data_IF_903358267839
#
_entry.id   IF_903358267839
#
_cell.length_a   1.000
_cell.length_b   1.000
_cell.length_c   1.000
_cell.angle_alpha   90.00
_cell.angle_beta   90.00
_cell.angle_gamma   90.00
#
_symmetry.space_group_name_H-M   'P 1'
#
loop_
_entity.id
_entity.type
_entity.pdbx_description
1 polymer ?
#
# COMPACT_ATOMS: atom_id res chain seq x y z
N UNK A 1 -11.48 -15.62 44.17
CA UNK A 1 -10.13 -15.05 44.51
C UNK A 1 -9.67 -15.94 44.54
N UNK A 2 -8.95 -16.05 43.76
CA UNK A 2 -7.20 -17.48 43.75
C UNK A 2 -6.99 -16.36 42.62
N UNK A 3 -5.41 -15.88 42.56
CA UNK A 3 -4.05 -16.54 42.76
C UNK A 3 -3.27 -16.69 41.22
N UNK A 4 -2.82 -15.55 40.67
CA UNK A 4 -1.77 -14.77 40.36
C UNK A 4 -0.59 -15.39 39.53
N UNK A 5 0.34 -15.13 39.09
CA UNK A 5 0.85 -15.52 38.10
C UNK A 5 1.51 -15.67 36.92
N UNK A 6 1.37 -14.30 36.17
CA UNK A 6 2.13 -14.13 34.70
C UNK A 6 3.22 -14.12 34.84
N UNK A 7 4.30 -14.61 34.42
CA UNK A 7 5.85 -14.36 34.74
C UNK A 7 6.22 -13.54 33.50
N UNK A 8 6.94 -12.08 33.60
CA UNK A 8 7.73 -11.60 32.62
C UNK A 8 8.66 -12.26 32.21
N UNK A 9 8.93 -12.44 30.85
CA UNK A 9 10.65 -12.21 30.34
C UNK A 9 10.65 -12.69 28.84
N UNK A 10 11.01 -11.36 28.20
CA UNK A 10 11.69 -11.48 26.94
C UNK A 10 12.75 -10.29 26.76
N UNK A 11 13.63 -11.19 27.05
CA UNK A 11 14.94 -11.14 27.38
C UNK A 11 15.10 -10.17 25.71
N UNK A 12 15.72 -8.71 25.92
CA UNK A 12 16.15 -7.86 24.86
C UNK A 12 17.51 -8.77 24.13
N UNK A 13 17.75 -8.65 23.06
CA UNK A 13 19.23 -9.13 22.45
C UNK A 13 19.19 -7.92 21.20
N UNK A 14 20.28 -7.36 22.21
CA UNK A 14 20.85 -5.78 20.76
C UNK A 14 22.41 -6.25 20.81
N UNK A 15 22.38 -6.81 19.34
CA UNK A 15 23.63 -6.77 18.98
C UNK A 15 23.94 -5.69 17.58
N UNK A 16 24.90 -5.13 18.45
CA UNK A 16 25.67 -3.85 17.10
C UNK A 16 27.30 -4.51 17.12
N UNK A 17 27.78 -3.71 16.02
CA UNK A 17 29.81 -3.86 15.41
C UNK A 17 29.55 -5.03 14.67
N UNK A 18 30.56 -4.74 14.01
CA UNK A 18 31.07 -3.24 13.04
C UNK A 18 31.34 -3.68 11.65
N UNK A 19 31.47 -2.67 10.50
CA UNK A 19 32.89 -2.31 10.74
C UNK A 19 33.73 -3.11 9.65
N UNK A 20 33.97 -2.63 8.09
CA UNK A 20 35.04 -2.85 7.33
C UNK A 20 35.36 -2.13 6.99
N UNK A 21 36.70 -1.41 7.36
CA UNK A 21 37.97 -0.27 6.48
C UNK A 21 38.48 -1.44 5.36
N UNK A 22 38.49 -0.41 4.44
CA UNK A 22 39.43 -0.84 3.39
C UNK A 22 40.94 0.32 3.65
N UNK A 23 41.90 0.13 3.26
CA UNK A 23 43.36 1.21 3.51
C UNK A 23 43.34 1.97 2.56
N UNK A 24 43.90 3.40 3.17
CA UNK A 24 44.55 4.52 2.80
C UNK A 24 46.07 4.29 1.46
N UNK A 25 45.68 5.09 0.51
CA UNK A 25 47.39 5.52 -0.56
C UNK A 25 47.15 7.13 -0.33
N UNK A 26 48.15 7.73 -0.08
CA UNK A 26 48.61 8.88 0.38
C UNK A 26 49.31 10.13 -0.81
N UNK A 27 48.58 11.09 -0.47
CA UNK A 27 49.18 12.12 -0.90
C UNK A 27 49.48 12.89 -2.20
N UNK A 28 48.95 14.16 -2.73
CA UNK A 28 49.60 15.19 -3.03
C UNK A 28 48.64 15.90 -3.72
N UNK A 29 48.48 17.46 -2.86
CA UNK A 29 47.86 19.25 -3.08
C UNK A 29 49.26 19.86 -3.70
N UNK A 30 48.96 20.08 -4.84
CA UNK A 30 49.24 21.35 -5.29
C UNK A 30 49.17 21.79 -6.95
N UNK A 31 48.52 23.48 -6.64
CA UNK A 31 48.66 24.59 -7.79
C UNK A 31 48.51 24.46 -9.13
N UNK A 32 47.27 25.38 -9.56
CA UNK A 32 46.68 25.20 -10.92
C UNK A 32 48.05 26.68 -11.97
N UNK A 33 48.33 26.55 -12.79
CA UNK A 33 47.19 27.77 -13.83
C UNK A 33 46.43 27.03 -15.26
N UNK A 34 45.67 27.06 -15.91
CA UNK A 34 45.43 27.16 -16.92
C UNK A 34 46.29 27.98 -18.34
N UNK A 35 46.42 27.20 -19.61
CA UNK A 35 45.58 28.62 -20.60
C UNK A 35 44.72 28.06 -21.59
N UNK A 36 43.85 28.39 -22.11
CA UNK A 36 42.52 28.38 -23.24
C UNK A 36 42.73 27.57 -24.48
N UNK A 37 41.74 26.91 -24.86
CA UNK A 37 41.74 26.73 -26.34
C UNK A 37 40.09 25.85 -26.46
N UNK A 38 39.39 26.64 -27.40
CA UNK A 38 38.04 26.91 -28.35
C UNK A 38 37.39 25.62 -28.32
N UNK A 39 36.43 25.90 -27.31
CA UNK A 39 34.91 25.06 -27.66
C UNK A 39 34.67 25.52 -29.65
N UNK A 40 33.95 24.51 -30.20
CA UNK A 40 33.09 24.77 -30.58
C UNK A 40 31.50 23.78 -29.90
N UNK A 41 30.25 24.24 -29.57
CA UNK A 41 29.68 23.46 -28.88
C UNK A 41 28.70 22.78 -29.92
N UNK A 42 27.98 21.49 -29.31
CA UNK A 42 26.77 20.48 -29.47
C UNK A 42 26.07 20.20 -28.38
N UNK A 43 26.22 21.39 -27.40
CA UNK A 43 24.82 21.63 -26.56
C UNK A 43 23.80 19.88 -26.67
N UNK A 44 23.61 19.15 -25.74
CA UNK A 44 22.82 17.99 -24.97
C UNK A 44 22.77 18.32 -23.54
N UNK A 45 21.60 19.44 -23.28
CA UNK A 45 21.19 19.39 -21.63
C UNK A 45 20.48 17.85 -21.67
N UNK A 46 20.45 16.99 -20.84
CA UNK A 46 19.25 16.24 -19.93
C UNK A 46 18.59 17.10 -19.86
N UNK A 47 17.46 16.52 -20.46
CA UNK A 47 16.47 17.07 -20.14
C UNK A 47 16.08 16.93 -18.58
N UNK A 48 15.07 17.82 -17.95
CA UNK A 48 14.74 17.13 -16.36
C UNK A 48 14.27 15.79 -16.17
N UNK A 49 14.54 14.88 -15.93
CA UNK A 49 13.40 13.69 -15.83
C UNK A 49 12.15 13.64 -15.13
N UNK A 50 11.41 14.52 -16.00
CA UNK A 50 10.50 14.56 -15.77
C UNK A 50 9.64 13.32 -16.07
N UNK A 51 9.23 12.47 -14.36
CA UNK A 51 8.69 11.60 -13.87
C UNK A 51 7.00 12.08 -14.68
N UNK A 52 7.06 11.13 -15.30
CA UNK A 52 5.81 10.82 -16.32
C UNK A 52 5.31 9.85 -14.67
N UNK A 53 4.71 10.20 -13.59
CA UNK A 53 3.06 9.46 -13.05
C UNK A 53 3.29 8.68 -13.94
N UNK A 54 3.53 7.16 -13.52
CA UNK A 54 2.92 5.69 -13.89
C UNK A 54 1.90 5.53 -13.71
N UNK A 55 0.83 6.47 -14.16
CA UNK A 55 -0.53 6.46 -13.31
C UNK A 55 -1.72 6.04 -13.98
N UNK A 56 -1.13 5.12 -15.49
CA UNK A 56 -1.96 3.96 -16.35
C UNK A 56 -1.70 2.46 -15.90
N UNK A 57 -0.57 2.31 -15.67
CA UNK A 57 0.51 0.85 -15.82
C UNK A 57 0.34 0.22 -14.68
N UNK A 58 -0.78 0.87 -13.74
CA UNK A 58 -0.62 0.05 -12.01
C UNK A 58 -1.70 -0.87 -11.52
N UNK A 59 -2.64 -0.76 -12.84
CA UNK A 59 -4.29 -1.47 -12.25
C UNK A 59 -4.33 -2.93 -13.04
N UNK A 60 -4.40 -4.12 -11.76
CA UNK A 60 -4.32 -5.18 -12.75
C UNK A 60 -5.48 -5.48 -13.65
N UNK A 61 -5.00 -6.45 -14.65
CA UNK A 61 -6.37 -6.74 -15.28
C UNK A 61 -7.10 -7.02 -14.72
N UNK A 62 -8.43 -7.13 -14.95
CA UNK A 62 -9.32 -6.92 -13.98
C UNK A 62 -10.78 -6.92 -14.91
N UNK A 63 -11.88 -7.33 -14.98
CA UNK A 63 -13.21 -6.54 -15.15
C UNK A 63 -13.93 -6.00 -14.17
N UNK A 64 -13.61 -4.75 -14.47
CA UNK A 64 -14.30 -3.56 -13.63
C UNK A 64 -15.97 -3.29 -14.33
N UNK A 65 -16.08 -3.41 -15.18
CA UNK A 65 -17.46 -3.40 -16.26
C UNK A 65 -18.76 -4.39 -14.90
N UNK A 66 -18.37 -5.52 -14.66
CA UNK A 66 -18.95 -6.47 -13.77
C UNK A 66 -19.09 -6.50 -12.32
N UNK A 67 -17.90 -5.82 -12.16
CA UNK A 67 -17.96 -5.88 -10.21
C UNK A 67 -19.55 -5.97 -9.69
N UNK A 68 -19.81 -6.36 -8.86
CA UNK A 68 -21.07 -7.06 -8.00
C UNK A 68 -20.91 -6.23 -6.98
N UNK A 69 -22.27 -5.70 -6.72
CA UNK A 69 -22.39 -4.99 -5.22
C UNK A 69 -23.14 -6.40 -4.61
N UNK A 70 -22.73 -6.22 -3.33
CA UNK A 70 -23.16 -7.53 -2.57
C UNK A 70 -24.08 -7.12 -1.20
N UNK A 71 -24.95 -7.19 -0.98
CA UNK A 71 -25.30 -6.69 0.47
C UNK A 71 -26.45 -7.49 0.91
N UNK A 72 -26.31 -7.77 2.47
CA UNK A 72 -27.27 -8.56 2.87
C UNK A 72 -28.36 -7.67 3.26
N UNK A 73 -29.80 -7.81 2.44
CA UNK A 73 -30.86 -6.86 2.34
C UNK A 73 -31.10 -6.43 1.02
N UNK A 74 -30.23 -6.53 -0.18
CA UNK A 74 -30.56 -6.03 -1.16
C UNK A 74 -29.58 -4.91 -1.64
N UNK A 75 -29.66 -3.90 -3.04
CA UNK A 75 -29.08 -3.31 -3.52
C UNK A 75 -29.23 -1.48 -2.70
N UNK A 76 -30.42 -1.76 -2.49
CA UNK A 76 -31.19 -0.35 -2.88
C UNK A 76 -30.65 0.82 -1.57
N UNK A 77 -29.86 0.58 -0.54
CA UNK A 77 -29.48 1.08 0.68
C UNK A 77 -27.75 1.44 0.43
N UNK A 78 -27.14 1.09 -0.77
CA UNK A 78 -25.60 1.49 -0.69
C UNK A 78 -25.99 1.89 -2.13
N UNK A 79 -26.14 3.26 -2.33
CA UNK A 79 -25.98 4.04 -3.61
C UNK A 79 -24.04 4.03 -3.68
N UNK A 80 -23.33 3.20 -4.71
CA UNK A 80 -21.53 3.30 -4.65
C UNK A 80 -21.75 2.56 -6.30
N UNK A 81 -20.54 3.40 -6.71
CA UNK A 81 -20.32 2.83 -7.86
C UNK A 81 -19.49 1.59 -7.97
N UNK A 82 -19.36 0.41 -7.95
CA UNK A 82 -18.83 -0.52 -7.62
C UNK A 82 -17.49 -0.50 -8.52
N UNK A 83 -17.60 -0.14 -9.60
CA UNK A 83 -16.60 -0.27 -11.06
C UNK A 83 -15.21 0.65 -10.10
N UNK A 84 -16.03 1.99 -9.68
CA UNK A 84 -15.01 3.03 -9.18
C UNK A 84 -14.41 2.63 -7.94
N UNK A 85 -14.86 2.00 -6.75
CA UNK A 85 -14.35 1.17 -5.72
C UNK A 85 -13.32 0.06 -6.02
N UNK A 86 -13.73 -0.64 -7.02
CA UNK A 86 -12.96 -1.87 -7.10
C UNK A 86 -11.43 -1.13 -7.85
N UNK A 87 -11.69 0.04 -8.70
CA UNK A 87 -10.06 0.45 -9.40
C UNK A 87 -9.75 1.15 -8.22
N UNK A 88 -10.36 1.86 -7.40
CA UNK A 88 -9.49 2.18 -6.10
C UNK A 88 -8.40 1.50 -5.29
N UNK A 89 -9.69 0.68 -4.90
CA UNK A 89 -9.29 -0.68 -3.66
C UNK A 89 -7.98 -1.15 -4.66
N UNK A 90 -7.82 -1.54 -5.88
CA UNK A 90 -6.92 -2.26 -6.23
C UNK A 90 -5.73 -1.63 -6.79
N UNK A 91 -6.06 -0.15 -7.09
CA UNK A 91 -4.57 0.87 -6.88
C UNK A 91 -3.92 0.55 -5.51
N UNK A 92 -4.67 0.36 -4.61
CA UNK A 92 -3.83 0.20 -3.13
C UNK A 92 -3.10 -1.10 -3.45
N UNK A 93 -1.43 -0.94 -2.83
CA UNK A 93 -0.62 -2.22 -2.87
C UNK A 93 -1.07 -3.53 -2.02
N UNK A 94 -1.43 -3.11 -1.23
CA UNK A 94 -2.42 -4.50 -0.63
C UNK A 94 -3.17 -5.16 -1.11
N UNK A 95 -4.17 -4.32 -1.44
CA UNK A 95 -5.01 -5.11 -1.94
C UNK A 95 -4.34 -5.40 -3.73
N UNK A 96 -3.60 -5.21 -4.38
CA UNK A 96 -3.09 -5.27 -5.50
C UNK A 96 -2.04 -6.68 -5.32
N UNK A 97 -1.50 -6.88 -4.37
CA UNK A 97 -0.77 -8.28 -4.14
C UNK A 97 -1.60 -9.15 -3.81
N UNK A 98 -2.71 -9.23 -2.88
CA UNK A 98 -3.45 -10.00 -2.52
C UNK A 98 -4.72 -10.13 -3.79
N UNK A 99 -4.69 -9.97 -4.65
CA UNK A 99 -5.45 -10.22 -5.92
C UNK A 99 -4.32 -11.01 -6.80
N UNK A 100 -3.35 -10.55 -7.01
CA UNK A 100 -2.28 -10.62 -8.48
C UNK A 100 -1.60 -12.18 -7.36
N UNK A 101 -1.51 -12.06 -6.00
CA UNK A 101 -1.46 -13.54 -5.41
C UNK A 101 -2.00 -14.73 -5.61
N UNK A 102 -3.57 -14.72 -6.24
CA UNK A 102 -4.29 -15.43 -6.62
C UNK A 102 -5.55 -15.12 -5.82
N UNK A 103 -5.72 -13.81 -5.41
CA UNK A 103 -7.08 -13.87 -4.47
C UNK A 103 -8.29 -13.51 -4.97
N UNK A 104 -9.88 -13.87 -5.09
CA UNK A 104 -10.36 -13.90 -5.54
C UNK A 104 -11.33 -12.58 -5.52
N UNK A 105 -11.51 -11.92 -6.04
CA UNK A 105 -12.57 -10.82 -5.90
C UNK A 105 -14.00 -11.02 -5.91
N UNK A 106 -14.53 -11.13 -4.38
CA UNK A 106 -16.42 -11.20 -4.17
C UNK A 106 -16.98 -10.61 -4.72
N UNK A 107 -16.49 -9.14 -4.66
CA UNK A 107 -17.61 -7.81 -4.81
C UNK A 107 -17.26 -6.99 -3.73
N UNK A 108 -18.24 -6.09 -4.52
CA UNK A 108 -18.24 -4.86 -3.28
C UNK A 108 -19.42 -4.90 -2.23
N UNK A 109 -18.64 -5.02 -1.15
CA UNK A 109 -19.70 -5.43 0.03
C UNK A 109 -19.56 -2.96 1.15
N UNK A 110 -20.96 -3.34 1.94
CA UNK A 110 -20.77 -2.81 3.04
C UNK A 110 -20.17 -3.03 4.11
N UNK A 111 -18.77 -2.88 4.44
CA UNK A 111 -18.05 -3.18 5.83
C UNK A 111 -17.81 -1.79 6.60
N UNK A 112 -18.42 -2.38 7.80
CA UNK A 112 -17.86 -1.57 9.23
C UNK A 112 -17.35 -1.93 9.73
N UNK A 113 -16.59 -1.40 10.15
CA UNK A 113 -15.28 -1.15 10.90
C UNK A 113 -16.20 -0.27 12.83
N UNK A 114 -15.55 -0.76 13.84
CA UNK A 114 -15.75 0.15 14.88
C UNK A 114 -14.77 1.11 14.86
N UNK A 115 -15.36 2.00 15.47
CA UNK A 115 -14.34 3.39 15.52
C UNK A 115 -13.79 3.33 17.15
N UNK A 116 -12.80 4.10 17.54
CA UNK A 116 -12.09 4.24 18.48
C UNK A 116 -13.10 4.83 19.84
N UNK A 117 -13.38 4.95 20.91
CA UNK A 117 -14.26 5.31 21.82
C UNK A 117 -13.27 7.13 21.59
N UNK A 118 -14.73 7.72 22.04
CA UNK A 118 -15.51 8.35 22.17
C UNK A 118 -16.88 7.98 20.76
N UNK A 119 -16.16 7.80 20.03
CA UNK A 119 -17.03 7.68 18.54
C UNK A 119 -17.64 6.41 18.73
N UNK A 120 -19.50 6.52 18.29
CA UNK A 120 -20.39 5.99 18.92
C UNK A 120 -20.62 5.14 17.55
N UNK A 121 -19.90 5.61 16.49
CA UNK A 121 -20.37 4.84 15.07
C UNK A 121 -19.76 3.83 14.78
N UNK A 122 -20.28 2.61 14.07
CA UNK A 122 -19.37 1.90 13.15
C UNK A 122 -19.45 2.69 11.67
N UNK A 123 -17.98 3.10 11.33
CA UNK A 123 -17.78 3.83 10.44
C UNK A 123 -17.95 2.29 8.98
N UNK A 124 -19.13 2.79 8.55
CA UNK A 124 -19.46 2.00 7.03
C UNK A 124 -19.02 2.47 5.69
N UNK A 125 -18.47 1.77 4.63
CA UNK A 125 -17.70 2.23 3.72
C UNK A 125 -18.12 1.08 2.69
N UNK A 126 -18.42 1.42 1.58
CA UNK A 126 -17.53 0.38 0.25
C UNK A 126 -16.60 -0.34 0.52
N UNK A 127 -16.63 -1.17 0.01
CA UNK A 127 -15.11 -1.77 0.40
C UNK A 127 -15.14 -3.40 -0.62
N UNK A 128 -13.99 -3.34 -1.52
CA UNK A 128 -13.62 -4.36 -2.11
C UNK A 128 -13.68 -5.28 -1.28
N UNK A 129 -14.13 -6.23 -1.06
CA UNK A 129 -13.73 -7.88 -0.02
C UNK A 129 -12.83 -9.05 -2.05
N UNK A 130 -11.90 -9.17 -1.07
CA UNK A 130 -10.77 -10.11 -1.85
C UNK A 130 -10.31 -11.10 -0.50
N UNK A 131 -10.54 -12.41 -1.47
CA UNK A 131 -10.42 -13.99 -0.38
C UNK A 131 -9.60 -14.35 -1.13
N UNK A 132 -9.13 -15.16 -0.44
CA UNK A 132 -7.54 -16.27 -0.58
C UNK A 132 -7.75 -17.33 0.70
N UNK A 133 -7.07 -18.59 0.29
CA UNK A 133 -7.49 -19.78 1.16
C UNK A 133 -7.41 -19.43 2.62
N UNK A 134 -6.73 -18.60 3.38
CA UNK A 134 -6.30 -18.53 4.60
C UNK A 134 -7.35 -16.92 5.44
N UNK A 135 -7.41 -15.93 4.30
CA UNK A 135 -8.70 -14.47 4.78
C UNK A 135 -9.30 -14.38 3.76
N UNK A 136 -10.57 -13.25 4.11
CA UNK A 136 -11.42 -12.96 3.37
C UNK A 136 -11.06 -11.24 4.28
N UNK A 137 -10.69 -10.18 2.74
CA UNK A 137 -10.17 -9.02 3.29
C UNK A 137 -10.96 -8.34 2.78
N UNK A 138 -11.36 -6.61 3.46
CA UNK A 138 -12.78 -5.84 2.97
C UNK A 138 -11.56 -4.69 2.67
N UNK A 139 -11.57 -4.06 1.87
CA UNK A 139 -10.35 -3.06 1.73
C UNK A 139 -11.59 -1.55 1.35
N UNK A 140 -11.82 -0.56 2.62
CA UNK A 140 -12.49 0.04 2.76
C UNK A 140 -12.15 0.95 1.71
N UNK A 141 -13.10 1.71 1.14
CA UNK A 141 -12.60 3.12 -0.12
C UNK A 141 -13.60 4.09 0.90
N UNK A 142 -12.84 5.27 0.91
CA UNK A 142 -13.50 6.29 0.59
C UNK A 142 -13.26 7.17 -0.73
N UNK A 143 -14.99 7.06 -1.30
CA UNK A 143 -15.07 7.31 -2.88
C UNK A 143 -14.72 8.76 -3.04
N UNK A 144 -14.62 9.73 -1.87
CA UNK A 144 -14.88 11.61 -2.10
C UNK A 144 -12.99 11.47 -2.30
N UNK A 145 -12.14 10.71 -1.85
CA UNK A 145 -11.01 10.69 -1.24
C UNK A 145 -9.91 10.31 -2.38
N UNK A 146 -10.59 9.15 -2.88
CA UNK A 146 -10.18 8.24 -3.80
C UNK A 146 -9.39 7.23 -3.06
N UNK A 147 -9.82 6.60 -2.13
CA UNK A 147 -8.07 6.11 -1.44
C UNK A 147 -8.37 4.88 -0.44
N UNK A 148 -8.27 4.00 -0.05
CA UNK A 148 -8.43 3.09 1.31
C UNK A 148 -7.99 3.36 2.43
N UNK A 149 -9.29 3.27 2.82
CA UNK A 149 -9.20 4.52 4.44
C UNK A 149 -8.84 3.02 5.37
N UNK A 150 -9.01 1.76 5.20
CA UNK A 150 -8.68 0.97 6.76
C UNK A 150 -9.32 -0.52 5.69
N UNK A 151 -9.24 -1.35 5.98
CA UNK A 151 -9.50 -2.95 5.92
C UNK A 151 -9.72 -3.73 7.10
N UNK A 152 -10.68 -4.60 6.70
CA UNK A 152 -11.32 -5.38 7.56
C UNK A 152 -10.72 -6.63 7.42
N UNK A 153 -10.00 -7.55 8.34
CA UNK A 153 -9.83 -9.28 7.83
C UNK A 153 -10.26 -9.68 8.82
N UNK A 154 -11.06 -11.01 8.37
CA UNK A 154 -11.34 -12.13 8.30
C UNK A 154 -10.47 -13.20 8.09
N UNK A 155 -10.41 -14.15 9.49
CA UNK A 155 -9.43 -15.31 9.01
C UNK A 155 -10.24 -16.61 9.17
N UNK A 156 -10.23 -17.28 7.79
CA UNK A 156 -10.54 -18.79 7.58
C UNK A 156 -10.32 -19.75 8.40
N UNK A 157 -10.76 -20.09 9.26
CA UNK A 157 -10.01 -21.47 9.70
C UNK A 157 -9.88 -22.25 8.98
N UNK A 158 -8.85 -23.18 9.51
CA UNK A 158 -8.32 -24.29 8.83
C UNK A 158 -9.35 -25.80 9.17
#
# INVERSE_FOLDING_TARGET
MREIWCALLIVGVMASVAGCTTPVDNTTLETTPVPQTEMPALKETPAPLTLRPAVSADLPDFDYANVLVISPGGTDWMETNASHVARVALRDRAAREMYLGGGEVEGVFLSCHSTPFPSSGRGCAPALRITNKTASVDFLVDEGEGRVVTTVTEIRGA
#
